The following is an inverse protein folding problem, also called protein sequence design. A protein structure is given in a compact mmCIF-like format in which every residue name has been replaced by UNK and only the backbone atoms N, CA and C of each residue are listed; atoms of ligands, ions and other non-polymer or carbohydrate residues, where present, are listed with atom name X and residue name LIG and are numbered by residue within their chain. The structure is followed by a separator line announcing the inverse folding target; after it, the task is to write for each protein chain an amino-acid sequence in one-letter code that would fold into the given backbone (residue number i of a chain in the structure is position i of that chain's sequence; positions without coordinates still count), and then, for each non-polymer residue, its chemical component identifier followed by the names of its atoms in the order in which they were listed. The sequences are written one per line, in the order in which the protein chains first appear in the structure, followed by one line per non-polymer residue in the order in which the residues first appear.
data_IF_260854360187
#
_entry.id   IF_260854360187
#
_cell.length_a   1.000
_cell.length_b   1.000
_cell.length_c   1.000
_cell.angle_alpha   90.00
_cell.angle_beta   90.00
_cell.angle_gamma   90.00
#
_symmetry.space_group_name_H-M   'P 1'
#
loop_
_entity.id
_entity.type
_entity.pdbx_description
1 polymer ?
#
# COMPACT_ATOMS: atom_id res chain seq x y z
N UNK A 1 -10.14 -2.11 -20.74
CA UNK A 1 -10.86 -2.97 -19.02
C UNK A 1 -9.60 -4.32 -18.51
N UNK A 2 -8.92 -5.09 -19.94
CA UNK A 2 -7.66 -6.23 -19.55
C UNK A 2 -6.65 -5.32 -19.32
N UNK A 3 -6.28 -4.33 -19.75
CA UNK A 3 -4.96 -3.75 -19.26
C UNK A 3 -4.28 -3.17 -18.20
N UNK A 4 -5.12 -2.88 -17.52
CA UNK A 4 -5.42 -2.08 -15.97
C UNK A 4 -5.14 -3.20 -15.05
N UNK A 5 -5.80 -4.59 -14.96
CA UNK A 5 -5.83 -5.58 -14.75
C UNK A 5 -4.56 -6.57 -14.46
N UNK A 6 -4.18 -6.15 -15.61
CA UNK A 6 -2.73 -7.42 -15.81
C UNK A 6 -1.23 -6.29 -15.12
N UNK A 7 -1.30 -4.86 -15.26
CA UNK A 7 -0.07 -4.60 -14.79
C UNK A 7 -0.47 -4.21 -13.32
N UNK A 8 -1.91 -4.62 -12.66
CA UNK A 8 -2.13 -4.87 -11.04
C UNK A 8 -1.41 -5.71 -10.65
N UNK A 9 -1.93 -6.98 -11.69
CA UNK A 9 -1.30 -8.23 -11.24
C UNK A 9 0.21 -8.91 -11.06
N UNK A 10 1.09 -8.06 -12.02
CA UNK A 10 2.17 -8.07 -11.60
C UNK A 10 3.37 -6.98 -10.75
N UNK A 11 2.53 -6.11 -10.44
CA UNK A 11 2.90 -5.15 -9.30
C UNK A 11 2.76 -5.77 -7.63
N UNK A 12 1.61 -6.64 -7.89
CA UNK A 12 1.32 -6.99 -6.73
C UNK A 12 1.62 -8.72 -6.38
N UNK A 13 2.25 -9.26 -7.09
CA UNK A 13 2.91 -10.57 -7.82
C UNK A 13 3.56 -11.23 -6.28
N UNK A 14 3.19 -11.34 -4.64
CA UNK A 14 3.87 -12.11 -3.96
C UNK A 14 5.18 -12.10 -3.37
N UNK A 15 4.55 -11.84 -1.97
CA UNK A 15 5.54 -12.22 -0.35
C UNK A 15 6.09 -10.79 -0.09
N UNK A 16 5.55 -10.00 0.96
CA UNK A 16 5.95 -9.30 2.20
C UNK A 16 6.18 -9.92 3.27
N UNK A 17 7.37 -9.97 3.83
CA UNK A 17 8.24 -10.74 5.20
C UNK A 17 7.46 -10.35 6.61
N UNK A 18 7.18 -10.89 7.73
CA UNK A 18 5.75 -10.32 8.75
C UNK A 18 7.17 -9.89 9.76
N UNK A 19 8.31 -9.73 10.48
CA UNK A 19 9.19 -9.25 11.31
C UNK A 19 9.84 -7.77 11.00
N UNK A 20 9.20 -7.06 9.88
CA UNK A 20 9.74 -5.53 10.55
C UNK A 20 8.40 -4.58 10.30
N UNK A 21 7.02 -4.94 10.41
CA UNK A 21 5.76 -4.58 10.11
C UNK A 21 5.28 -2.35 10.35
N UNK A 22 5.74 -2.68 11.09
CA UNK A 22 5.12 -0.94 11.48
C UNK A 22 5.71 0.14 10.84
N UNK A 23 7.10 -0.09 10.84
CA UNK A 23 7.83 1.28 9.50
C UNK A 23 7.85 0.54 8.50
N UNK A 24 8.07 -1.03 8.32
CA UNK A 24 8.25 -1.38 6.54
C UNK A 24 6.89 -1.26 5.97
N UNK A 25 6.12 -1.34 7.16
CA UNK A 25 4.40 -1.39 6.35
C UNK A 25 3.84 -0.28 6.15
N UNK A 26 4.03 1.32 7.09
CA UNK A 26 4.40 2.45 6.62
C UNK A 26 4.50 3.02 5.40
N UNK A 27 6.04 2.46 5.11
CA UNK A 27 6.82 3.15 3.98
C UNK A 27 6.47 1.97 2.65
N UNK A 28 5.53 1.01 3.09
CA UNK A 28 5.64 0.39 1.57
C UNK A 28 4.65 0.67 1.36
N UNK A 29 3.28 0.85 2.17
CA UNK A 29 2.02 1.49 2.57
C UNK A 29 2.19 3.29 1.34
N UNK A 30 3.22 3.92 2.30
CA UNK A 30 3.01 5.22 1.53
C UNK A 30 3.38 5.01 -0.10
N UNK A 31 4.38 4.32 -0.79
CA UNK A 31 4.59 3.86 -1.77
C UNK A 31 3.88 3.36 -2.43
N UNK A 32 3.00 2.37 -2.26
CA UNK A 32 1.64 2.04 -2.79
C UNK A 32 0.46 2.50 -3.46
N UNK A 33 0.42 3.57 -1.89
CA UNK A 33 -0.45 4.63 -2.19
C UNK A 33 -0.01 5.54 -3.03
N UNK A 34 1.08 6.40 -3.49
CA UNK A 34 1.92 6.77 -4.29
C UNK A 34 1.52 6.71 -5.58
N UNK A 35 2.34 4.80 -5.55
CA UNK A 35 2.14 4.28 -6.92
C UNK A 35 0.55 4.36 -7.83
N UNK A 36 -0.57 3.96 -7.00
CA UNK A 36 -1.58 3.67 -7.50
C UNK A 36 -2.60 4.61 -8.11
N UNK A 37 -2.08 5.84 -7.70
CA UNK A 37 -2.47 6.61 -8.50
C UNK A 37 -2.32 6.72 -10.30
N UNK A 38 -1.54 5.94 -10.43
CA UNK A 38 -0.82 5.10 -11.97
C UNK A 38 -1.55 4.39 -12.46
N UNK A 39 -2.19 3.66 -11.88
CA UNK A 39 -3.15 2.23 -12.01
C UNK A 39 -4.58 2.77 -11.82
N UNK A 40 -4.99 3.49 -11.05
CA UNK A 40 -6.48 4.06 -10.76
C UNK A 40 -6.59 4.95 -11.75
N UNK A 41 -7.55 4.75 -12.61
CA UNK A 41 -7.74 5.93 -13.60
C UNK A 41 -8.63 7.32 -12.75
N UNK A 42 -8.82 8.23 -12.43
CA UNK A 42 -9.14 8.89 -11.32
C UNK A 42 -8.92 9.49 -9.81
N UNK A 43 -8.09 8.36 -10.21
CA UNK A 43 -6.80 8.49 -8.65
C UNK A 43 -5.92 9.38 -8.69
N UNK A 44 -6.14 10.55 -7.39
CA UNK A 44 -4.85 11.69 -7.63
C UNK A 44 -4.38 11.39 -6.11
N UNK A 45 -2.92 11.29 -5.91
CA UNK A 45 -2.91 11.12 -4.05
C UNK A 45 -1.51 12.29 -4.24
N UNK A 46 -1.78 13.02 -3.69
CA UNK A 46 -0.51 14.08 -3.47
C UNK A 46 0.42 13.20 -2.31
N UNK A 47 1.61 13.60 -2.45
CA UNK A 47 3.07 13.03 -1.42
C UNK A 47 1.92 12.79 -0.24
N UNK A 48 1.84 14.41 0.10
CA UNK A 48 1.17 14.74 1.49
C UNK A 48 0.54 13.45 2.03
N UNK A 49 -1.07 13.23 0.97
CA UNK A 49 -1.88 12.70 1.22
C UNK A 49 -1.41 11.18 1.40
N UNK A 50 -0.41 11.05 0.84
CA UNK A 50 -0.40 9.68 0.01
C UNK A 50 0.76 9.05 2.07
N UNK A 51 1.56 9.69 2.50
CA UNK A 51 2.39 9.96 3.63
C UNK A 51 1.65 9.85 5.21
N UNK A 52 -0.22 10.97 4.74
CA UNK A 52 -0.75 10.78 5.55
C UNK A 52 -1.61 9.62 6.00
N UNK A 53 -1.81 8.74 4.33
CA UNK A 53 -3.05 7.76 4.77
C UNK A 53 -1.77 6.20 4.99
N UNK A 54 -0.55 6.42 4.37
CA UNK A 54 0.64 5.65 5.39
C UNK A 54 0.35 5.46 7.11
N UNK A 55 1.07 6.82 7.28
CA UNK A 55 0.55 7.01 8.67
C UNK A 55 -0.55 6.20 9.33
N UNK A 56 -1.75 6.65 9.07
CA UNK A 56 -2.68 6.26 9.82
C UNK A 56 -2.75 4.63 9.56
N UNK A 57 -2.21 3.60 8.32
CA UNK A 57 -2.42 2.99 8.26
C UNK A 57 -1.06 1.98 9.19
N UNK A 58 -0.52 2.28 8.92
CA UNK A 58 0.58 2.25 10.01
C UNK A 58 0.41 2.33 11.67
N UNK A 59 -0.42 3.06 11.68
CA UNK A 59 -0.94 2.82 13.18
C UNK A 59 -2.17 2.09 13.45
N UNK A 60 -2.98 1.65 12.24
CA UNK A 60 -4.10 0.62 12.10
C UNK A 60 -3.69 -0.89 12.57
N UNK A 61 -2.36 -0.69 11.61
CA UNK A 61 -1.66 -2.08 11.65
C UNK A 61 -0.91 -2.15 13.37
N UNK A 62 -0.52 -1.67 13.42
CA UNK A 62 0.66 -1.66 14.93
C UNK A 62 -0.57 -2.21 15.76
N UNK A 63 -2.00 -1.39 15.71
CA UNK A 63 -2.96 -1.83 16.72
C UNK A 63 -3.86 -3.17 16.86
N UNK A 64 -3.63 -3.28 15.05
CA UNK A 64 -4.83 -4.28 14.81
C UNK A 64 -3.72 -5.46 14.37
N UNK A 65 -3.09 -6.33 14.94
CA UNK A 65 -2.00 -7.60 14.84
C UNK A 65 -2.77 -8.49 13.98
N UNK A 66 -2.94 -8.50 12.71
CA UNK A 66 -3.01 -9.33 11.60
C UNK A 66 -1.98 -10.39 11.95
N UNK A 67 -2.42 -11.28 12.79
CA UNK A 67 -2.19 -12.52 13.09
C UNK A 67 -2.81 -13.68 12.76
N UNK A 68 -4.33 -13.39 11.82
CA UNK A 68 -5.07 -13.91 10.71
C UNK A 68 -4.55 -14.30 9.62
N UNK A 69 -4.01 -15.49 9.76
CA UNK A 69 -2.54 -16.32 8.43
C UNK A 69 -3.78 -16.68 7.75
#
# INVERSE_FOLDING_TARGET
IAGLGWVAEKLFGDRYSPQARGVVGFLVAAVVIYLAQFLVPGMQASILGALLAALVIGFVDAIVPTQLR
#
